data_IF_164318637537
#
_entry.id   IF_164318637537
#
_cell.length_a   1.000
_cell.length_b   1.000
_cell.length_c   1.000
_cell.angle_alpha   90.00
_cell.angle_beta   90.00
_cell.angle_gamma   90.00
#
_symmetry.space_group_name_H-M   'P 1'
#
loop_
_entity.id
_entity.type
_entity.pdbx_description
1 polymer ?
#
# COMPACT_ATOMS: atom_id res chain seq x y z
N UNK A 1 -9.61 4.46 -1.06
CA UNK A 1 -10.28 5.06 -2.25
C UNK A 1 -11.39 4.39 -2.93
N UNK A 2 -12.14 4.20 -2.90
CA UNK A 2 -13.48 3.54 -3.46
C UNK A 2 -13.09 3.57 -5.05
N UNK A 3 -13.48 5.20 -5.37
CA UNK A 3 -14.17 6.05 -6.31
C UNK A 3 -12.89 6.96 -6.83
N UNK A 4 -12.40 6.38 -8.34
CA UNK A 4 -11.17 7.51 -8.23
C UNK A 4 -11.78 8.39 -9.69
N UNK A 5 -11.70 9.55 -9.83
CA UNK A 5 -12.38 9.70 -10.94
C UNK A 5 -11.68 9.25 -12.63
N UNK A 6 -11.94 8.33 -12.97
CA UNK A 6 -11.66 8.03 -14.40
C UNK A 6 -10.91 6.72 -14.46
N UNK A 7 -10.81 6.03 -13.48
CA UNK A 7 -10.36 4.94 -12.72
C UNK A 7 -11.63 3.96 -12.72
N UNK A 8 -11.40 2.36 -12.77
CA UNK A 8 -12.24 1.34 -12.15
C UNK A 8 -12.73 1.33 -10.62
N UNK A 9 -13.55 0.90 -10.13
CA UNK A 9 -13.90 0.93 -8.58
C UNK A 9 -12.76 0.01 -7.94
N UNK A 10 -12.82 0.17 -6.93
CA UNK A 10 -11.76 -0.67 -5.98
C UNK A 10 -12.90 -1.17 -4.79
N UNK A 11 -13.80 -1.87 -5.04
CA UNK A 11 -14.98 -2.38 -4.10
C UNK A 11 -14.11 -2.77 -2.57
N UNK A 12 -13.59 -3.27 -2.44
CA UNK A 12 -12.73 -3.30 -0.96
C UNK A 12 -11.81 -2.15 -0.34
N UNK A 13 -11.21 -1.69 -0.99
CA UNK A 13 -10.66 -0.61 -0.56
C UNK A 13 -11.20 0.25 0.86
N UNK A 14 -12.50 0.55 0.80
CA UNK A 14 -13.19 1.15 1.61
C UNK A 14 -13.24 -0.11 3.26
N UNK A 15 -12.97 -1.69 2.89
CA UNK A 15 -13.60 -2.11 3.77
C UNK A 15 -11.80 -2.39 3.95
N UNK A 16 -10.62 -2.27 3.51
CA UNK A 16 -9.30 -2.41 4.00
C UNK A 16 -8.99 -1.05 4.93
N UNK A 17 -9.42 -0.05 4.47
CA UNK A 17 -8.82 1.38 5.05
C UNK A 17 -9.76 1.15 6.91
N UNK A 18 -10.80 0.54 6.53
CA UNK A 18 -11.93 0.37 7.83
C UNK A 18 -11.46 -0.84 8.53
N UNK A 19 -10.57 -1.88 8.18
CA UNK A 19 -9.70 -2.91 8.70
C UNK A 19 -8.54 -2.08 9.51
N UNK A 20 -7.74 -1.75 8.76
CA UNK A 20 -6.68 -1.26 9.59
C UNK A 20 -6.95 -0.02 10.66
N UNK A 21 -7.72 0.84 10.27
CA UNK A 21 -8.49 1.68 11.26
C UNK A 21 -8.89 0.92 13.05
N UNK A 22 -9.55 -0.09 12.62
CA UNK A 22 -9.77 -1.06 13.79
C UNK A 22 -8.57 -1.03 14.42
N UNK A 23 -7.84 -1.80 13.62
CA UNK A 23 -6.18 -2.27 14.28
C UNK A 23 -5.28 -1.76 15.00
N UNK A 24 -4.93 -0.03 14.52
CA UNK A 24 -4.24 0.81 14.46
C UNK A 24 -4.98 1.42 16.03
N UNK A 25 -6.41 1.86 16.25
CA UNK A 25 -6.88 1.72 17.48
C UNK A 25 -6.47 0.86 18.26
N UNK A 26 -6.89 -0.81 18.09
CA UNK A 26 -6.16 -1.73 19.12
C UNK A 26 -4.91 -1.22 19.41
N UNK A 27 -3.72 -0.73 18.94
CA UNK A 27 -2.40 -0.47 19.26
C UNK A 27 -2.60 0.92 19.66
N UNK A 28 -3.54 1.78 20.17
CA UNK A 28 -3.47 3.02 20.79
C UNK A 28 -3.06 3.59 19.92
N UNK A 29 -3.06 3.71 18.19
CA UNK A 29 -2.77 4.63 17.14
C UNK A 29 -4.04 5.05 16.33
N UNK A 30 -4.22 6.73 16.77
CA UNK A 30 -5.45 7.38 16.43
C UNK A 30 -5.31 7.49 15.17
N UNK A 31 -6.21 7.06 14.41
CA UNK A 31 -6.78 7.30 12.92
C UNK A 31 -6.81 8.44 12.55
N UNK A 32 -5.86 8.82 10.94
CA UNK A 32 -6.46 10.48 10.83
C UNK A 32 -6.71 10.33 9.13
N UNK A 33 -7.88 10.48 8.59
CA UNK A 33 -8.12 10.50 7.64
C UNK A 33 -8.57 12.01 6.98
N UNK A 34 -7.07 12.22 6.19
CA UNK A 34 -7.34 14.03 5.64
C UNK A 34 -8.66 13.66 4.09
N UNK A 35 -8.88 14.74 3.42
CA UNK A 35 -9.43 14.74 2.78
C UNK A 35 -8.67 13.96 1.33
N UNK A 36 -8.92 13.39 0.54
CA UNK A 36 -7.63 12.83 -0.52
C UNK A 36 -7.63 13.86 -1.58
N UNK A 37 -7.20 14.55 -0.97
CA UNK A 37 -6.37 15.84 -1.99
C UNK A 37 -4.82 15.90 -1.57
N UNK A 38 -3.85 16.33 -2.35
CA UNK A 38 -2.31 16.30 -2.03
C UNK A 38 -2.47 17.04 -1.23
N UNK A 39 -2.71 19.02 -1.12
CA UNK A 39 -2.76 19.40 -0.32
C UNK A 39 -2.93 19.06 1.48
N UNK A 40 -3.69 17.74 1.23
CA UNK A 40 -3.47 17.46 3.22
C UNK A 40 -2.83 16.22 3.06
N UNK A 41 -2.04 16.19 2.54
CA UNK A 41 -1.48 14.61 2.51
C UNK A 41 0.19 15.46 3.49
N UNK A 42 0.73 16.59 3.56
CA UNK A 42 1.65 17.06 3.82
C UNK A 42 1.78 17.45 5.18
N UNK A 43 0.40 17.99 5.81
CA UNK A 43 0.14 18.25 7.51
C UNK A 43 -0.39 16.82 8.16
N UNK A 44 -0.86 15.88 7.27
CA UNK A 44 -1.22 14.69 7.92
C UNK A 44 -0.06 14.03 7.81
N UNK A 45 0.82 14.01 7.50
CA UNK A 45 1.72 13.13 7.94
C UNK A 45 3.02 14.12 8.69
N UNK A 46 2.48 15.35 9.19
CA UNK A 46 3.63 15.82 10.12
C UNK A 46 2.87 15.39 11.19
N UNK A 47 2.04 14.81 11.72
CA UNK A 47 0.85 14.49 13.19
C UNK A 47 1.08 12.83 12.66
N UNK A 48 1.12 11.61 12.13
CA UNK A 48 1.40 10.34 11.91
C UNK A 48 2.40 9.87 11.89
N UNK A 49 2.94 8.78 12.36
CA UNK A 49 3.66 7.98 12.18
C UNK A 49 3.53 6.80 11.50
N UNK A 50 2.33 6.63 11.12
CA UNK A 50 2.12 5.97 9.70
C UNK A 50 1.40 5.81 9.00
N UNK A 51 1.71 5.82 7.72
CA UNK A 51 0.97 6.52 6.60
C UNK A 51 0.12 4.94 5.62
N UNK A 52 -0.53 4.65 5.39
CA UNK A 52 -1.46 3.63 4.89
C UNK A 52 -2.28 4.60 3.64
N UNK A 53 -2.17 3.92 2.40
CA UNK A 53 -2.68 4.19 1.45
C UNK A 53 -3.45 3.34 0.68
N UNK A 54 -4.71 2.90 0.17
CA UNK A 54 -5.58 2.03 -0.12
C UNK A 54 -6.22 2.69 -1.34
N UNK A 55 -5.79 2.60 -2.44
CA UNK A 55 -6.40 3.28 -3.98
C UNK A 55 -5.12 2.60 -5.32
N UNK A 56 -5.40 3.61 -6.34
CA UNK A 56 -4.93 3.43 -7.31
C UNK A 56 -3.38 3.91 -7.30
N UNK A 57 -2.75 3.09 -7.77
CA UNK A 57 -0.81 4.00 -8.57
C UNK A 57 -1.02 3.80 -9.58
N UNK A 58 -0.34 4.70 -10.64
CA UNK A 58 -0.29 4.78 -12.15
C UNK A 58 1.42 5.00 -11.77
N UNK A 59 1.91 4.16 -12.70
CA UNK A 59 3.64 4.43 -13.10
C UNK A 59 3.64 5.15 -14.79
N UNK A 60 4.04 6.26 -14.24
CA UNK A 60 4.46 6.69 -15.69
C UNK A 60 5.31 6.45 -16.15
N UNK A 61 5.70 5.29 -17.44
CA UNK A 61 6.92 4.74 -18.30
C UNK A 61 7.45 5.78 -19.00
N UNK A 62 7.37 7.06 -18.95
CA UNK A 62 7.96 8.01 -19.98
C UNK A 62 8.91 8.94 -18.75
N UNK A 63 8.34 9.32 -17.92
CA UNK A 63 8.44 10.23 -16.60
C UNK A 63 8.77 9.58 -14.91
N UNK A 64 9.65 8.43 -14.99
CA UNK A 64 8.94 7.74 -13.61
C UNK A 64 8.50 8.55 -12.31
N UNK A 65 9.19 10.33 -12.24
CA UNK A 65 9.38 10.98 -11.20
C UNK A 65 7.62 11.45 -11.39
N UNK A 66 6.78 11.35 -12.38
CA UNK A 66 5.52 11.75 -12.48
C UNK A 66 4.63 10.59 -11.86
N UNK A 67 4.71 9.43 -11.77
CA UNK A 67 3.99 8.33 -11.49
C UNK A 67 3.70 9.26 -10.10
N UNK A 68 2.48 7.90 -9.69
CA UNK A 68 1.36 8.68 -8.65
C UNK A 68 0.82 7.92 -7.71
N UNK A 69 0.45 7.84 -6.80
CA UNK A 69 -0.75 8.07 -5.59
C UNK A 69 -1.95 8.27 -6.60
N UNK A 70 -3.04 7.77 -6.63
CA UNK A 70 -4.23 8.64 -7.62
C UNK A 70 -5.19 9.21 -6.33
N UNK A 71 -5.03 9.98 -6.47
CA UNK A 71 -6.07 11.15 -5.30
C UNK A 71 -7.19 11.18 -6.17
N UNK A 72 -8.00 12.33 -5.19
CA UNK A 72 -9.74 12.61 -5.75
C UNK A 72 -9.56 14.17 -6.92
N UNK A 73 -8.41 14.91 -6.60
CA UNK A 73 -7.50 15.82 -7.85
C UNK A 73 -6.55 15.71 -8.44
N UNK A 74 -6.30 14.26 -8.77
CA UNK A 74 -5.35 14.20 -9.52
C UNK A 74 -5.16 14.79 -10.72
N UNK A 75 -6.20 15.22 -11.70
CA UNK A 75 -6.05 16.12 -12.80
C UNK A 75 -5.59 17.66 -12.60
N UNK A 76 -5.84 17.70 -11.50
CA UNK A 76 -5.74 19.59 -11.12
C UNK A 76 -4.12 19.40 -9.98
N UNK A 77 -4.24 18.26 -9.15
CA UNK A 77 -2.98 18.36 -8.70
C UNK A 77 -2.71 17.04 -8.13
N UNK A 78 -1.82 16.36 -8.57
CA UNK A 78 -1.12 14.96 -8.87
C UNK A 78 -0.36 14.66 -7.51
N UNK A 79 -0.42 13.52 -6.60
CA UNK A 79 0.62 13.13 -5.81
C UNK A 79 1.62 12.19 -6.61
N UNK A 80 2.64 13.11 -6.99
CA UNK A 80 3.75 12.34 -7.93
C UNK A 80 4.86 11.75 -6.79
N UNK A 81 6.01 10.85 -7.51
CA UNK A 81 7.44 10.52 -7.16
C UNK A 81 7.88 11.69 -6.58
N UNK A 82 7.95 12.76 -7.38
CA UNK A 82 8.52 13.90 -6.85
C UNK A 82 8.17 14.79 -5.71
N UNK A 83 6.94 14.81 -5.59
CA UNK A 83 6.26 15.70 -4.65
C UNK A 83 6.34 14.90 -3.39
N UNK A 84 6.24 13.61 -3.40
CA UNK A 84 6.94 12.66 -2.18
C UNK A 84 8.06 12.88 -1.80
N UNK A 85 9.12 12.60 -2.92
CA UNK A 85 10.52 12.88 -2.46
C UNK A 85 10.95 13.82 -1.57
N UNK A 86 9.63 15.26 -2.14
CA UNK A 86 10.10 16.66 -1.94
C UNK A 86 9.44 17.08 -0.29
N UNK A 87 8.60 15.67 0.57
CA UNK A 87 8.33 15.69 1.45
C UNK A 87 9.37 16.23 2.77
N UNK A 88 8.69 17.23 3.34
CA UNK A 88 9.81 17.81 4.01
C UNK A 88 9.09 17.21 5.63
N UNK A 89 9.16 15.90 6.20
CA UNK A 89 8.49 15.29 7.04
C UNK A 89 9.54 15.60 7.73
N UNK A 90 8.73 16.52 8.99
CA UNK A 90 9.29 17.76 10.42
C UNK A 90 10.06 16.42 11.30
N UNK A 91 9.30 15.79 11.61
CA UNK A 91 8.98 14.88 12.88
C UNK A 91 9.72 13.58 12.70
N UNK A 92 10.62 13.22 13.81
CA UNK A 92 11.93 12.61 13.99
C UNK A 92 11.14 11.08 13.27
N UNK A 93 11.46 10.85 11.87
CA UNK A 93 11.33 9.66 11.20
C UNK A 93 9.58 9.07 11.48
N UNK A 94 9.34 9.07 10.31
CA UNK A 94 7.86 8.16 10.50
C UNK A 94 8.08 6.89 10.27
N UNK A 95 7.37 6.16 11.05
CA UNK A 95 7.41 4.66 11.47
C UNK A 95 7.45 3.88 9.86
N UNK A 96 6.38 3.81 9.26
CA UNK A 96 6.00 3.07 7.94
C UNK A 96 4.80 3.81 7.28
N UNK A 97 5.17 3.17 5.73
CA UNK A 97 3.94 3.77 4.77
C UNK A 97 3.69 2.13 4.14
N UNK A 98 2.41 1.89 4.05
CA UNK A 98 1.32 0.98 3.35
C UNK A 98 1.19 1.62 2.09
N UNK A 99 1.80 1.18 1.36
CA UNK A 99 1.04 1.35 -0.51
C UNK A 99 0.45 0.35 -1.04
N UNK A 100 -1.27 0.35 -0.48
CA UNK A 100 -1.83 -0.64 -1.09
C UNK A 100 -2.44 -0.02 -2.24
N UNK A 101 -1.36 -0.13 -3.30
CA UNK A 101 -1.75 0.20 -4.87
C UNK A 101 -1.10 -0.52 -5.80
N UNK A 102 -1.31 -0.85 -6.93
CA UNK A 102 -0.76 -1.68 -7.94
C UNK A 102 0.63 -0.86 -8.14
N UNK A 103 1.47 -1.60 -8.70
CA UNK A 103 2.81 -1.10 -9.49
C UNK A 103 3.70 -0.32 -8.99
N UNK A 104 3.45 -0.01 -7.16
CA UNK A 104 4.22 1.12 -6.38
C UNK A 104 5.54 1.00 -6.63
N UNK A 105 6.17 0.04 -6.43
CA UNK A 105 7.60 -0.60 -6.79
C UNK A 105 7.61 -0.98 -7.91
N UNK A 106 7.08 -1.37 -9.08
CA UNK A 106 7.22 -1.54 -10.49
C UNK A 106 7.90 -0.45 -10.97
N UNK A 107 9.42 -1.59 -11.24
CA UNK A 107 10.49 -0.72 -12.42
C UNK A 107 10.19 -1.57 -13.57
N UNK A 108 9.65 -0.59 -14.74
CA UNK A 108 9.71 -1.42 -16.06
C UNK A 108 10.82 -1.13 -16.86
N UNK A 109 11.51 -0.32 -16.78
CA UNK A 109 12.82 0.30 -17.84
C UNK A 109 13.94 0.41 -17.41
N UNK A 110 14.57 -0.47 -18.30
CA UNK A 110 16.57 -1.19 -18.11
C UNK A 110 17.23 -0.09 -17.80
N UNK A 111 16.88 1.44 -18.37
CA UNK A 111 17.32 2.49 -18.91
C UNK A 111 17.51 3.88 -17.43
N UNK A 112 16.13 3.23 -16.31
CA UNK A 112 16.34 4.22 -15.09
C UNK A 112 16.65 2.84 -13.94
N UNK A 113 16.90 2.01 -14.19
CA UNK A 113 16.81 1.17 -13.08
C UNK A 113 18.52 1.45 -12.21
N UNK A 114 19.52 2.25 -12.72
CA UNK A 114 20.41 2.74 -11.83
C UNK A 114 19.99 4.03 -10.72
N UNK A 115 18.59 4.38 -11.09
CA UNK A 115 17.84 5.62 -10.40
C UNK A 115 16.62 5.28 -9.59
N UNK A 116 16.50 4.69 -8.33
CA UNK A 116 15.05 3.70 -7.89
C UNK A 116 14.09 4.70 -7.56
N UNK A 117 13.59 5.40 -8.82
CA UNK A 117 12.33 6.44 -9.09
C UNK A 117 11.37 5.81 -8.92
N UNK A 118 11.01 5.10 -8.14
CA UNK A 118 9.51 4.95 -7.75
C UNK A 118 8.71 5.18 -6.51
N UNK A 119 7.44 5.07 -6.12
CA UNK A 119 6.86 5.62 -5.26
C UNK A 119 7.09 4.98 -3.67
N UNK A 120 7.76 3.55 -3.62
CA UNK A 120 8.26 3.08 -2.64
C UNK A 120 9.87 3.94 -2.12
N UNK A 121 10.68 4.19 -2.77
CA UNK A 121 11.70 4.85 -2.71
C UNK A 121 11.37 6.29 -2.38
N UNK A 122 10.94 6.65 -2.67
CA UNK A 122 10.31 8.44 -2.87
C UNK A 122 9.29 8.33 -1.35
N UNK A 123 8.39 7.17 -0.75
CA UNK A 123 8.66 7.35 0.62
C UNK A 123 9.64 7.16 1.77
N UNK A 124 11.15 6.66 1.13
CA UNK A 124 12.08 6.15 1.70
C UNK A 124 12.74 7.76 2.05
N UNK A 125 12.68 8.54 1.02
CA UNK A 125 13.63 9.54 0.55
C UNK A 125 12.90 10.42 1.77
N UNK A 126 11.23 10.29 2.02
CA UNK A 126 10.50 11.21 2.07
C UNK A 126 10.88 11.08 4.48
N UNK A 127 11.23 9.98 4.42
CA UNK A 127 12.05 9.31 5.77
C UNK A 127 11.46 8.47 6.65
N UNK A 128 10.27 7.91 5.71
CA UNK A 128 9.48 6.53 6.34
C UNK A 128 10.73 5.42 6.65
N UNK A 129 10.58 4.78 7.66
CA UNK A 129 12.00 3.92 8.08
C UNK A 129 11.57 2.49 7.40
N UNK A 130 10.17 2.32 7.18
CA UNK A 130 9.46 0.90 6.94
C UNK A 130 8.88 1.33 5.86
N UNK A 131 8.91 0.90 4.60
CA UNK A 131 8.22 1.27 3.02
C UNK A 131 7.47 -0.33 2.81
N UNK A 132 6.01 -0.69 2.78
CA UNK A 132 5.49 -1.71 2.11
C UNK A 132 4.78 -1.25 0.89
N UNK A 133 4.86 -2.52 -0.42
CA UNK A 133 3.83 -1.64 -1.30
C UNK A 133 4.13 -3.05 -2.39
N UNK A 134 3.31 -2.99 -3.50
CA UNK A 134 3.31 -4.02 -4.58
C UNK A 134 4.14 -4.15 -6.03
N UNK A 135 5.05 -4.70 -6.28
CA UNK A 135 5.70 -4.85 -7.81
C UNK A 135 4.62 -5.11 -8.59
N UNK A 136 3.71 -5.22 -8.83
CA UNK A 136 2.66 -5.92 -10.22
C UNK A 136 0.89 -5.19 -9.11
N UNK A 137 0.39 -5.69 -10.60
CA UNK A 137 -1.18 -5.50 -10.36
C UNK A 137 -1.21 -6.42 -9.35
N UNK A 138 -2.33 -5.85 -7.98
CA UNK A 138 -3.11 -6.57 -7.09
C UNK A 138 -4.52 -6.66 -6.83
N UNK A 139 -5.05 -7.89 -6.52
CA UNK A 139 -6.13 -7.49 -6.68
C UNK A 139 -7.01 -7.44 -4.65
N UNK A 140 -8.05 -6.22 -5.20
CA UNK A 140 -8.37 -5.29 -3.89
C UNK A 140 -8.99 -6.25 -3.09
N UNK A 141 -9.63 -7.36 -3.01
CA UNK A 141 -10.39 -7.96 -2.15
C UNK A 141 -9.11 -8.60 -1.41
N UNK A 142 -7.90 -9.31 -1.94
CA UNK A 142 -6.47 -9.83 -1.28
C UNK A 142 -6.10 -8.84 -0.77
N UNK A 143 -6.08 -7.65 -1.05
CA UNK A 143 -5.39 -6.56 0.01
C UNK A 143 -5.69 -6.25 1.03
N UNK A 144 -7.25 -6.34 1.40
CA UNK A 144 -7.96 -6.25 2.58
C UNK A 144 -7.20 -7.59 3.61
N UNK A 145 -7.09 -9.03 3.19
CA UNK A 145 -6.25 -9.64 3.79
C UNK A 145 -5.22 -9.59 4.00
N UNK A 146 -4.36 -9.15 2.99
CA UNK A 146 -2.60 -8.41 3.09
C UNK A 146 -2.67 -7.54 4.57
N UNK A 147 -3.48 -6.66 4.14
CA UNK A 147 -3.14 -5.03 5.16
C UNK A 147 -3.42 -6.17 6.17
N UNK A 148 -4.59 -6.21 6.98
CA UNK A 148 -5.35 -6.93 7.52
C UNK A 148 -4.11 -8.36 9.07
N UNK A 149 -3.64 -8.99 8.08
CA UNK A 149 -2.40 -9.75 8.47
C UNK A 149 -1.64 -8.70 8.55
N UNK A 150 -0.57 -8.33 7.80
CA UNK A 150 0.29 -7.67 8.59
C UNK A 150 0.19 -6.77 9.72
N UNK A 151 -0.84 -5.75 9.50
CA UNK A 151 -0.86 -5.07 10.96
C UNK A 151 -1.26 -6.00 12.07
N UNK A 152 -2.19 -6.74 11.64
CA UNK A 152 -2.21 -8.04 13.00
C UNK A 152 -0.80 -8.79 13.93
N UNK A 153 0.30 -8.84 12.76
CA UNK A 153 1.47 -8.68 12.57
C UNK A 153 2.17 -7.56 13.54
N UNK A 154 2.33 -6.57 13.28
CA UNK A 154 2.88 -5.53 14.23
C UNK A 154 1.60 -5.30 15.47
N UNK A 155 0.92 -5.67 15.51
CA UNK A 155 0.07 -5.36 17.05
C UNK A 155 0.50 -6.41 18.02
N UNK A 156 0.66 -7.48 17.76
CA UNK A 156 0.97 -9.07 17.99
C UNK A 156 2.76 -8.90 18.42
N UNK A 157 3.61 -8.58 17.53
CA UNK A 157 4.82 -8.24 17.45
C UNK A 157 5.62 -6.83 18.43
N UNK A 158 4.31 -6.25 18.74
CA UNK A 158 4.58 -4.16 18.75
C UNK A 158 5.28 -3.98 17.65
N UNK A 159 4.93 -2.18 17.66
CA UNK A 159 6.17 -1.28 16.70
C UNK A 159 7.58 -1.62 16.79
N UNK A 160 7.46 -2.81 16.27
CA UNK A 160 9.06 -2.91 16.18
C UNK A 160 9.59 -3.40 14.81
N UNK A 161 10.94 -3.35 14.70
CA UNK A 161 11.02 -3.44 12.91
C UNK A 161 11.21 -4.97 12.97
N UNK A 162 11.05 -5.84 13.47
CA UNK A 162 11.29 -7.09 13.53
C UNK A 162 9.93 -7.39 13.13
N UNK A 163 8.88 -6.70 13.52
CA UNK A 163 7.29 -7.28 13.24
C UNK A 163 6.72 -6.79 11.93
N UNK A 164 7.14 -5.22 11.61
CA UNK A 164 7.08 -5.56 9.95
C UNK A 164 7.05 -5.93 9.00
N UNK A 165 8.74 -6.90 9.03
CA UNK A 165 9.06 -8.11 8.38
C UNK A 165 8.28 -9.36 8.70
N UNK A 166 8.76 -9.44 9.42
CA UNK A 166 7.57 -10.70 9.61
C UNK A 166 5.97 -10.72 9.79
N UNK A 167 5.39 -9.75 10.03
CA UNK A 167 3.80 -9.32 9.85
C UNK A 167 4.01 -10.00 7.94
N UNK A 168 4.64 -9.10 7.17
CA UNK A 168 4.01 -9.30 5.78
C UNK A 168 4.94 -10.45 5.67
N UNK A 169 5.91 -11.28 6.29
CA UNK A 169 5.76 -12.66 5.91
C UNK A 169 4.87 -13.61 6.02
N UNK A 170 4.28 -13.53 6.96
CA UNK A 170 3.25 -14.21 8.05
C UNK A 170 1.80 -14.04 6.45
N UNK A 171 1.51 -12.76 6.52
CA UNK A 171 0.57 -12.21 5.97
C UNK A 171 0.61 -13.03 4.39
N UNK A 172 1.62 -12.80 3.93
CA UNK A 172 2.38 -13.59 2.30
C UNK A 172 2.04 -15.23 2.28
N UNK A 173 2.76 -15.75 3.20
CA UNK A 173 2.62 -16.99 3.92
C UNK A 173 1.01 -17.59 3.26
N UNK A 174 0.45 -16.63 4.71
CA UNK A 174 -0.99 -17.12 4.95
C UNK A 174 -1.98 -17.01 3.49
N UNK A 175 -1.57 -16.36 2.59
CA UNK A 175 -2.08 -15.82 1.22
C UNK A 175 -2.15 -17.13 0.59
N UNK A 176 -0.24 -17.11 0.52
CA UNK A 176 -0.03 -17.81 -0.78
C UNK A 176 -0.92 -19.78 -0.99
N UNK A 177 -0.66 -19.82 1.08
CA UNK A 177 -1.32 -21.14 1.28
C UNK A 177 -2.34 -21.39 0.96
N UNK A 178 -3.43 -20.24 1.25
CA UNK A 178 -5.04 -20.16 1.22
C UNK A 178 -5.34 -20.43 -0.51
N UNK A 179 -4.50 -19.87 -1.52
CA UNK A 179 -4.75 -20.11 -2.83
C UNK A 179 -4.19 -21.20 -3.13
N UNK A 180 -2.61 -21.62 -2.51
CA UNK A 180 -2.90 -23.13 -3.68
C UNK A 180 -3.84 -23.92 -2.83
N UNK A 181 -4.19 -24.34 -1.81
CA UNK A 181 -5.57 -24.86 -1.13
C UNK A 181 -6.76 -24.57 -1.87
N UNK A 182 -7.14 -23.52 -2.38
CA UNK A 182 -8.31 -23.42 -3.33
C UNK A 182 -8.17 -23.89 -4.58
N UNK A 183 -6.75 -23.82 -5.44
CA UNK A 183 -6.24 -24.45 -6.50
C UNK A 183 -6.72 -26.22 -6.60
N UNK A 184 -6.03 -26.45 -5.37
CA UNK A 184 -6.68 -27.83 -4.92
C UNK A 184 -7.96 -28.70 -5.31
N UNK A 185 -8.61 -27.79 -4.61
CA UNK A 185 -9.90 -28.30 -4.31
C UNK A 185 -10.58 -27.85 -5.32
N UNK A 186 -10.34 -27.09 -6.49
CA UNK A 186 -10.89 -26.96 -7.87
C UNK A 186 -10.42 -28.27 -8.57
N UNK A 187 -9.55 -28.51 -8.51
CA UNK A 187 -8.60 -29.41 -9.00
C UNK A 187 -9.36 -30.95 -9.28
N UNK A 188 -9.36 -31.61 -7.57
CA UNK A 188 -9.84 -32.05 -7.46
C UNK A 188 -11.81 -32.47 -7.84
N UNK A 189 -12.55 -30.92 -7.53
CA UNK A 189 -13.73 -31.10 -8.00
C UNK A 189 -14.01 -31.21 -9.49
N UNK A 190 -13.31 -30.88 -10.55
CA UNK A 190 -12.87 -30.80 -11.47
C UNK A 190 -12.72 -32.18 -12.54
N UNK A 191 -11.63 -33.18 -11.29
CA UNK A 191 -11.37 -34.45 -11.42
C UNK A 191 -12.94 -35.46 -11.05
N UNK A 192 -13.61 -35.50 -10.39
CA UNK A 192 -14.64 -35.66 -9.55
C UNK A 192 -15.95 -35.45 -11.03
N UNK A 193 -16.12 -34.40 -11.62
CA UNK A 193 -17.28 -34.45 -12.72
C UNK A 193 -16.94 -35.10 -13.59
N UNK A 194 -15.37 -35.48 -14.14
CA UNK A 194 -15.24 -36.45 -15.21
C UNK A 194 -15.66 -37.87 -14.97
N UNK A 195 -16.15 -38.21 -13.96
CA UNK A 195 -15.73 -39.79 -14.19
C UNK A 195 -17.48 -40.09 -13.67
#
# INVERSE_FOLDING_TARGET
MQHTPGSSTLQFAPHEVATVRQLCASMNISPLEPRKCKNEIPSGLQECGIFHFAGHGRTDENDPSASQLMLEDRKRDPLTVTDLMNLKIRKENPFSAYLSACGTGRLEDRVFSDESIHLIGACQVAGFRHVVGTLWDVNDKLCVDMARFFYEGMRDGGMADESVCLGLHKATRALRDRQLSTRAQVAAEREHKRT
#
